data_IF_451977978039
#
_entry.id   IF_451977978039
#
_cell.length_a   1.000
_cell.length_b   1.000
_cell.length_c   1.000
_cell.angle_alpha   90.00
_cell.angle_beta   90.00
_cell.angle_gamma   90.00
#
_symmetry.space_group_name_H-M   'P 1'
#
loop_
_entity.id
_entity.type
_entity.pdbx_description
1 polymer ?
#
# COMPACT_ATOMS: atom_id res chain seq x y z
N UNK A 1 -17.47 9.05 20.79
CA UNK A 1 -17.62 8.04 19.71
C UNK A 1 -17.09 7.11 20.07
N UNK A 2 -17.23 5.93 20.21
CA UNK A 2 -16.22 4.72 20.35
C UNK A 2 -15.80 4.20 19.42
N UNK A 3 -14.53 3.95 19.79
CA UNK A 3 -13.49 3.92 18.66
C UNK A 3 -13.85 2.20 18.30
N UNK A 4 -14.55 2.30 16.97
CA UNK A 4 -14.70 0.78 15.99
C UNK A 4 -12.99 0.36 16.55
N UNK A 5 -12.72 -0.57 17.06
CA UNK A 5 -11.66 -1.83 16.71
C UNK A 5 -11.68 -2.38 15.39
N UNK A 6 -10.85 -2.51 14.57
CA UNK A 6 -10.64 -3.47 13.44
C UNK A 6 -10.32 -4.63 13.80
N UNK A 7 -9.25 -5.04 13.66
CA UNK A 7 -8.15 -6.20 14.69
C UNK A 7 -7.21 -6.39 15.68
N UNK A 8 -7.32 -7.23 16.10
CA UNK A 8 -5.77 -7.02 16.86
C UNK A 8 -4.97 -8.13 16.38
N UNK A 9 -3.74 -7.75 16.13
CA UNK A 9 -2.81 -8.88 15.04
C UNK A 9 -2.84 -10.11 15.36
N UNK A 10 -3.13 -10.66 16.75
CA UNK A 10 -3.44 -12.00 16.71
C UNK A 10 -4.64 -12.79 15.75
N UNK A 11 -5.68 -12.21 16.06
CA UNK A 11 -6.93 -11.86 14.38
C UNK A 11 -6.64 -11.90 13.34
N UNK A 12 -5.30 -10.80 12.46
CA UNK A 12 -5.17 -11.06 11.50
C UNK A 12 -4.52 -12.21 10.91
N UNK A 13 -3.66 -12.74 12.08
CA UNK A 13 -3.03 -13.86 11.74
C UNK A 13 -4.27 -15.34 11.67
N UNK A 14 -5.02 -15.26 12.94
CA UNK A 14 -5.86 -16.70 12.73
C UNK A 14 -7.01 -16.53 12.29
N UNK A 15 -7.46 -15.32 12.01
CA UNK A 15 -8.59 -15.95 11.49
C UNK A 15 -8.85 -15.99 10.05
N UNK A 16 -10.06 -16.90 9.23
CA UNK A 16 -10.19 -17.20 7.79
C UNK A 16 -10.41 -16.14 7.48
N UNK A 17 -9.81 -16.28 5.77
CA UNK A 17 -10.09 -15.06 5.22
C UNK A 17 -11.70 -13.98 4.78
N UNK A 18 -12.50 -15.31 4.83
CA UNK A 18 -14.38 -14.78 4.70
C UNK A 18 -14.64 -13.82 5.80
N UNK A 19 -14.29 -14.20 6.78
CA UNK A 19 -14.30 -13.16 8.32
C UNK A 19 -13.79 -11.71 8.01
N UNK A 20 -11.92 -11.80 7.82
CA UNK A 20 -11.24 -11.03 7.50
C UNK A 20 -12.23 -10.04 6.74
N UNK A 21 -12.53 -10.50 5.87
CA UNK A 21 -12.67 -9.54 4.45
C UNK A 21 -14.21 -8.85 5.08
N UNK A 22 -15.01 -9.70 5.40
CA UNK A 22 -16.33 -8.90 6.27
C UNK A 22 -15.97 -7.81 7.08
N UNK A 23 -14.89 -8.41 7.95
CA UNK A 23 -14.71 -7.13 9.28
C UNK A 23 -14.03 -5.87 8.62
N UNK A 24 -12.85 -6.05 7.61
CA UNK A 24 -12.15 -5.36 7.08
C UNK A 24 -13.21 -3.62 6.14
N UNK A 25 -14.22 -4.93 5.37
CA UNK A 25 -15.24 -4.07 4.38
C UNK A 25 -16.28 -3.08 5.90
N UNK A 26 -16.36 -3.78 6.85
CA UNK A 26 -17.60 -3.21 8.10
C UNK A 26 -16.84 -1.79 8.75
N UNK A 27 -15.79 -2.13 8.96
CA UNK A 27 -14.93 -0.90 9.56
C UNK A 27 -14.85 -0.25 8.56
N UNK A 28 -14.38 -0.23 7.48
CA UNK A 28 -14.12 0.75 6.55
C UNK A 28 -15.44 1.21 6.06
N UNK A 29 -16.64 1.03 5.83
CA UNK A 29 -17.59 1.36 5.70
C UNK A 29 -18.37 2.36 6.98
N UNK A 30 -17.95 2.17 8.26
CA UNK A 30 -17.95 2.89 9.72
C UNK A 30 -17.36 3.91 9.31
N UNK A 31 -16.29 3.89 9.32
CA UNK A 31 -15.02 4.71 9.95
C UNK A 31 -14.53 5.72 8.89
N UNK A 32 -14.89 5.38 7.73
CA UNK A 32 -13.92 5.66 6.48
C UNK A 32 -12.25 5.91 6.45
N UNK A 33 -11.57 5.23 7.62
CA UNK A 33 -10.03 5.19 7.96
C UNK A 33 -9.72 4.29 6.61
N UNK A 34 -8.86 5.29 5.68
CA UNK A 34 -8.50 4.63 4.85
C UNK A 34 -6.92 4.20 5.32
N UNK A 35 -6.20 4.80 6.01
CA UNK A 35 -5.05 3.86 6.11
C UNK A 35 -4.80 2.85 7.06
N UNK A 36 -5.69 2.97 8.17
CA UNK A 36 -5.64 1.55 8.73
C UNK A 36 -5.95 0.41 7.97
N UNK A 37 -7.02 0.54 7.36
CA UNK A 37 -7.80 -0.17 6.26
C UNK A 37 -6.69 -0.71 4.63
N UNK A 38 -5.76 0.42 5.04
CA UNK A 38 -5.10 -0.40 4.02
C UNK A 38 -3.58 -1.07 4.64
N UNK A 39 -3.09 -0.69 6.06
CA UNK A 39 -2.38 -0.91 6.74
C UNK A 39 -2.37 -3.11 6.67
N UNK A 40 -3.85 -3.07 7.25
CA UNK A 40 -4.42 -4.23 7.38
C UNK A 40 -4.32 -5.67 6.03
N UNK A 41 -4.95 -4.61 5.12
CA UNK A 41 -4.83 -5.54 3.81
C UNK A 41 -3.05 -5.57 3.42
N UNK A 42 -2.14 -5.07 3.61
CA UNK A 42 -0.50 -5.13 3.44
C UNK A 42 -0.05 -6.59 4.76
N UNK A 43 -0.95 -6.45 5.55
CA UNK A 43 -0.39 -7.80 6.50
C UNK A 43 -0.96 -8.49 5.91
N UNK A 44 -2.18 -8.91 5.83
CA UNK A 44 -2.99 -9.93 4.78
C UNK A 44 -2.01 -10.34 3.21
N UNK A 45 -1.20 -9.58 2.93
CA UNK A 45 -0.27 -9.82 1.87
C UNK A 45 0.82 -10.50 2.34
N UNK A 46 1.42 -10.13 3.39
CA UNK A 46 2.28 -10.47 4.22
C UNK A 46 2.07 -11.97 4.82
N UNK A 47 1.14 -12.29 5.00
CA UNK A 47 0.15 -13.71 5.42
C UNK A 47 0.44 -14.61 4.51
N UNK A 48 -0.44 -14.01 2.92
CA UNK A 48 -0.33 -14.34 1.63
C UNK A 48 1.42 -15.17 1.53
N UNK A 49 1.97 -14.26 1.76
CA UNK A 49 3.80 -15.08 1.05
C UNK A 49 3.85 -15.41 2.25
N UNK A 50 3.95 -15.79 3.64
CA UNK A 50 4.27 -16.43 4.34
C UNK A 50 3.67 -17.85 4.75
N UNK A 51 2.52 -17.74 4.36
CA UNK A 51 1.69 -18.89 4.71
C UNK A 51 1.28 -19.81 4.14
N UNK A 52 0.60 -20.82 4.56
CA UNK A 52 -0.10 -21.38 3.66
C UNK A 52 -1.81 -21.45 2.87
N UNK A 53 -2.05 -20.68 3.75
CA UNK A 53 -3.75 -20.48 3.25
C UNK A 53 -3.51 -19.18 2.13
N UNK A 54 -4.25 -19.17 1.07
CA UNK A 54 -4.74 -18.30 -0.08
C UNK A 54 -5.35 -16.88 0.71
N UNK A 55 -4.82 -15.86 0.11
CA UNK A 55 -5.02 -14.71 0.85
C UNK A 55 -4.67 -13.47 -0.38
N UNK A 56 -4.35 -14.01 -2.23
CA UNK A 56 -4.40 -13.39 -3.15
C UNK A 56 -5.02 -12.38 -2.96
N UNK A 57 -4.79 -11.27 -3.71
CA UNK A 57 -6.09 -10.05 -3.88
C UNK A 57 -6.87 -9.93 -2.85
N UNK A 58 -7.13 -9.99 -1.73
CA UNK A 58 -8.20 -9.81 -0.50
C UNK A 58 -8.52 -8.41 -0.81
N UNK A 59 -9.97 -8.24 -0.97
CA UNK A 59 -10.28 -7.12 -1.18
C UNK A 59 -9.76 -5.90 -1.77
N UNK A 60 -10.15 -6.61 -3.33
CA UNK A 60 -9.79 -6.01 -4.48
C UNK A 60 -9.89 -4.80 -5.13
N UNK A 61 -11.58 -5.02 -4.97
CA UNK A 61 -12.31 -3.41 -5.68
C UNK A 61 -12.72 -2.99 -4.62
N UNK A 62 -12.31 -3.13 -2.74
CA UNK A 62 -11.96 -1.63 -1.75
C UNK A 62 -10.68 -1.36 -2.09
N UNK A 63 -9.83 -2.00 -2.26
CA UNK A 63 -8.31 -1.25 -2.33
C UNK A 63 -8.49 -0.29 -3.79
N UNK A 64 -8.74 -0.43 -4.81
CA UNK A 64 -8.79 0.13 -5.82
C UNK A 64 -9.62 1.19 -5.56
N UNK A 65 -10.92 1.07 -5.62
CA UNK A 65 -12.09 2.19 -4.69
C UNK A 65 -11.23 3.32 -4.04
N UNK A 66 -10.65 3.08 -2.84
CA UNK A 66 -10.03 3.43 -2.21
C UNK A 66 -8.84 4.56 -2.96
N UNK A 67 -7.96 4.23 -3.84
CA UNK A 67 -6.70 4.47 -4.25
C UNK A 67 -7.56 5.24 -5.21
N UNK A 68 -8.47 5.33 -5.79
CA UNK A 68 -9.29 6.10 -7.07
C UNK A 68 -9.91 6.65 -6.73
N UNK A 69 -10.65 7.24 -5.16
CA UNK A 69 -11.42 7.97 -5.14
C UNK A 69 -11.10 9.01 -3.62
N UNK A 70 -9.98 8.26 -3.35
CA UNK A 70 -9.70 8.95 -1.68
C UNK A 70 -8.96 9.90 -2.52
N UNK A 71 -8.73 11.25 -1.21
CA UNK A 71 -7.80 12.23 -1.56
C UNK A 71 -6.29 11.78 -0.87
N UNK A 72 -5.46 11.32 -2.05
CA UNK A 72 -3.55 11.50 -2.08
C UNK A 72 -3.32 12.03 -0.68
N UNK A 73 -3.33 10.84 0.42
CA UNK A 73 -2.24 11.12 1.50
C UNK A 73 -1.01 10.50 1.41
N UNK A 74 -0.29 10.86 2.38
CA UNK A 74 1.53 10.21 2.84
C UNK A 74 1.21 8.78 3.20
N UNK A 75 -0.04 8.06 3.73
CA UNK A 75 0.01 6.85 3.69
C UNK A 75 0.13 6.30 2.17
N UNK A 76 -1.24 6.75 1.53
CA UNK A 76 -1.23 6.23 0.30
C UNK A 76 -0.10 6.02 -0.76
N UNK A 77 0.58 7.29 -0.87
CA UNK A 77 1.64 7.39 -1.39
C UNK A 77 2.66 6.23 -1.42
N UNK A 78 2.77 6.11 0.06
CA UNK A 78 4.17 4.98 0.93
C UNK A 78 3.49 4.09 0.16
N UNK A 79 2.28 3.08 0.40
CA UNK A 79 1.78 2.00 0.43
C UNK A 79 1.81 1.44 -0.94
N UNK A 80 0.51 2.28 -2.08
CA UNK A 80 0.34 2.11 -3.30
C UNK A 80 1.02 0.72 -4.13
N UNK A 81 2.68 0.89 -3.52
CA UNK A 81 3.37 -0.09 -4.33
C UNK A 81 2.96 -1.35 -4.14
N UNK A 82 2.87 -2.18 -2.93
CA UNK A 82 2.04 -3.58 -2.29
C UNK A 82 1.01 -4.08 -2.99
N UNK A 83 0.21 -3.02 -3.59
CA UNK A 83 -0.63 -2.93 -4.58
C UNK A 83 -0.45 -3.10 -5.96
N UNK A 84 0.41 -2.77 -6.46
CA UNK A 84 0.51 -2.82 -8.27
C UNK A 84 -0.21 -3.62 -8.79
N UNK A 85 -0.25 -5.13 -8.73
CA UNK A 85 -1.09 -6.53 -9.15
C UNK A 85 -2.65 -6.10 -9.14
N UNK A 86 -2.77 -4.96 -8.53
CA UNK A 86 -4.60 -5.01 -8.05
C UNK A 86 -4.83 -4.17 -9.06
N UNK A 87 -4.32 -3.34 -9.80
CA UNK A 87 -4.51 -2.83 -11.30
C UNK A 87 -4.56 -2.89 -12.42
N UNK A 88 -4.48 -2.93 -13.25
CA UNK A 88 -4.53 -2.91 -14.66
C UNK A 88 -3.43 -1.62 -15.01
N UNK A 89 -2.28 -1.72 -15.91
CA UNK A 89 -1.50 -1.49 -16.28
C UNK A 89 -1.22 -0.23 -16.81
N UNK A 90 -3.14 0.07 -17.26
CA UNK A 90 -3.69 1.57 -17.50
C UNK A 90 -4.24 2.15 -16.23
N UNK A 91 -4.33 1.40 -15.50
CA UNK A 91 -5.09 1.66 -14.27
C UNK A 91 -3.78 2.42 -13.23
N UNK A 92 -2.82 1.43 -13.62
CA UNK A 92 -1.70 1.71 -12.11
C UNK A 92 -0.86 3.37 -12.69
N UNK A 93 -0.96 3.14 -13.95
CA UNK A 93 -0.51 4.84 -14.69
C UNK A 93 -1.19 5.88 -14.08
N UNK A 94 -2.76 5.60 -14.56
CA UNK A 94 -3.22 7.02 -13.58
C UNK A 94 -3.23 7.35 -12.04
N UNK A 95 -3.08 5.92 -11.65
CA UNK A 95 -2.99 6.11 -10.18
C UNK A 95 -1.72 6.69 -9.63
N UNK A 96 -0.76 6.44 -10.11
CA UNK A 96 0.93 7.22 -10.31
C UNK A 96 0.92 8.17 -10.51
N UNK A 97 0.08 9.62 -11.61
CA UNK A 97 0.12 10.24 -11.86
C UNK A 97 -0.90 11.08 -10.83
N UNK A 98 -2.16 10.67 -10.49
CA UNK A 98 -2.87 11.02 -9.42
C UNK A 98 -2.05 10.96 -8.18
N UNK A 99 -1.62 10.20 -7.69
CA UNK A 99 -0.86 10.28 -6.02
C UNK A 99 0.19 11.16 -6.07
N UNK A 100 0.94 11.23 -7.59
CA UNK A 100 2.42 12.07 -7.58
C UNK A 100 2.30 13.01 -8.79
N UNK A 101 1.88 14.38 -8.15
CA UNK A 101 1.39 15.73 -9.44
C UNK A 101 2.75 15.89 -9.99
N UNK A 102 2.89 15.99 -11.09
CA UNK A 102 4.15 15.96 -11.92
C UNK A 102 5.34 16.86 -10.84
N UNK A 103 4.80 18.14 -10.42
CA UNK A 103 5.95 19.09 -10.35
C UNK A 103 6.97 19.16 -9.80
N UNK A 104 6.89 18.41 -8.27
CA UNK A 104 8.01 18.33 -7.48
C UNK A 104 8.98 16.69 -7.36
N UNK A 105 8.03 15.91 -6.94
CA UNK A 105 7.91 14.24 -6.31
C UNK A 105 8.90 13.34 -6.57
N UNK A 106 8.74 13.34 -8.35
CA UNK A 106 9.32 12.67 -9.56
C UNK A 106 11.07 13.07 -9.41
N UNK A 107 11.00 14.77 -9.53
CA UNK A 107 12.44 15.03 -9.42
C UNK A 107 13.51 14.80 -8.07
N UNK A 108 12.66 14.78 -6.86
CA UNK A 108 13.09 14.75 -5.63
C UNK A 108 13.34 13.30 -5.30
N UNK A 109 12.56 12.19 -5.66
CA UNK A 109 12.52 10.57 -5.36
C UNK A 109 13.84 10.26 -6.52
N UNK A 110 13.92 10.45 -7.39
CA UNK A 110 14.72 10.39 -8.38
C UNK A 110 16.16 10.73 -7.85
N UNK A 111 16.38 12.13 -7.57
CA UNK A 111 17.54 12.31 -6.58
C UNK A 111 18.08 12.14 -5.79
N UNK A 112 17.22 11.95 -4.50
CA UNK A 112 16.80 10.50 -3.19
C UNK A 112 17.87 9.75 -3.77
N UNK A 113 17.15 8.60 -4.79
CA UNK A 113 17.63 7.43 -4.88
C UNK A 113 18.71 7.47 -6.23
N UNK A 114 19.27 8.53 -6.61
CA UNK A 114 20.51 8.38 -7.45
C UNK A 114 21.78 8.83 -6.81
N UNK A 115 21.23 9.91 -5.60
CA UNK A 115 22.14 9.95 -4.05
C UNK A 115 22.11 8.76 -3.49
N UNK A 116 21.52 7.96 -3.42
CA UNK A 116 21.58 6.89 -2.38
C UNK A 116 22.19 5.73 -2.82
N UNK A 117 22.02 5.31 -4.34
CA UNK A 117 22.54 3.99 -4.91
C UNK A 117 23.75 4.70 -6.05
N UNK A 118 23.64 5.55 -6.56
CA UNK A 118 24.89 5.85 -7.61
C UNK A 118 25.91 7.12 -6.86
N UNK A 119 25.65 7.92 -5.65
CA UNK A 119 27.06 8.81 -5.85
C UNK A 119 27.44 7.97 -4.33
N UNK A 120 27.90 6.55 -4.12
CA UNK A 120 28.80 6.62 -3.48
C UNK A 120 28.86 5.03 -3.72
N UNK A 121 30.01 4.24 -4.19
CA UNK A 121 31.49 5.04 -4.67
C UNK A 121 31.66 4.59 -6.23
N UNK A 122 31.93 5.73 -6.52
CA UNK A 122 32.54 6.25 -7.80
C UNK A 122 33.94 6.62 -7.71
N UNK A 123 33.99 7.35 -6.47
CA UNK A 123 35.39 8.29 -5.87
C UNK A 123 36.06 7.15 -5.11
N UNK A 124 35.71 5.71 -5.35
CA UNK A 124 37.00 4.81 -5.17
C UNK A 124 37.37 3.91 -6.72
N UNK A 125 36.73 4.42 -8.16
CA UNK A 125 37.29 4.22 -9.47
C UNK A 125 37.58 5.31 -10.06
N UNK A 126 37.97 6.24 -9.46
CA UNK A 126 38.27 7.63 -10.39
C UNK A 126 39.83 7.64 -9.56
N UNK A 127 40.97 6.94 -9.85
CA UNK A 127 42.22 7.33 -9.66
C UNK A 127 42.92 6.92 -8.45
N UNK A 128 44.20 6.33 -9.01
CA UNK A 128 45.46 5.97 -7.50
C UNK A 128 45.86 6.90 -7.19
#
# INVERSE_FOLDING_TARGET
MEKVKLLSCHQVYTLKRKTLEKRIKNYYFQTRDEQDTIQFLIALQVRDELGKEDFSFVLRDLVRKIFLESKPTRALRSYYIFFKDYFTLKEWRVLSIRLFPVKTFVKEKIEKLYTRFFKMPLKGLVGS
#
